data_IF_789685002294
#
_entry.id   IF_789685002294
#
_cell.length_a   1.000
_cell.length_b   1.000
_cell.length_c   1.000
_cell.angle_alpha   90.00
_cell.angle_beta   90.00
_cell.angle_gamma   90.00
#
_symmetry.space_group_name_H-M   'P 1'
#
loop_
_entity.id
_entity.type
_entity.pdbx_description
1 polymer ?
#
# COMPACT_ATOMS: atom_id res chain seq x y z
N UNK A 1 10.32 -33.71 5.65
CA UNK A 1 8.88 -32.77 5.50
C UNK A 1 8.81 -31.45 5.66
N UNK A 2 8.66 -31.11 4.68
CA UNK A 2 8.17 -29.63 4.55
C UNK A 2 7.60 -29.06 5.08
N UNK A 3 7.55 -27.94 5.94
CA UNK A 3 6.97 -27.18 6.27
C UNK A 3 5.68 -26.51 5.69
N UNK A 4 4.85 -26.53 5.30
CA UNK A 4 4.04 -25.68 4.40
C UNK A 4 3.75 -24.43 5.08
N UNK A 5 5.04 -23.63 5.13
CA UNK A 5 4.25 -22.19 5.87
C UNK A 5 3.36 -21.64 4.83
N UNK A 6 1.92 -21.79 5.14
CA UNK A 6 0.80 -20.87 4.91
C UNK A 6 0.86 -19.48 5.28
N UNK A 7 1.71 -18.68 4.28
CA UNK A 7 1.42 -17.32 4.46
C UNK A 7 0.30 -17.10 4.10
N UNK A 8 -0.43 -16.63 5.22
CA UNK A 8 -1.90 -16.20 5.21
C UNK A 8 -1.22 -14.53 5.03
N UNK A 9 -2.02 -13.66 3.81
CA UNK A 9 -1.52 -12.33 3.62
C UNK A 9 -2.23 -11.92 5.28
N UNK A 10 -0.33 -11.62 5.43
CA UNK A 10 -0.70 -10.10 6.56
C UNK A 10 -1.66 -9.21 5.90
N UNK A 11 -2.40 -8.58 6.98
CA UNK A 11 -2.94 -7.51 5.61
C UNK A 11 -2.02 -6.77 5.44
N UNK A 12 -1.30 -6.76 3.91
CA UNK A 12 -0.65 -5.75 3.65
C UNK A 12 -0.55 -4.39 3.54
N UNK A 13 0.52 -4.02 4.51
CA UNK A 13 0.35 -2.35 4.70
C UNK A 13 0.00 -1.92 3.33
N UNK A 14 -1.19 -1.71 3.26
CA UNK A 14 -1.20 -0.83 1.68
C UNK A 14 -0.91 0.36 1.02
N UNK A 15 0.12 -0.03 0.43
CA UNK A 15 0.71 1.10 -0.48
C UNK A 15 -0.85 1.74 -0.64
N UNK A 16 -1.13 2.66 -0.04
CA UNK A 16 -2.65 3.25 -0.25
C UNK A 16 -2.49 4.42 -0.98
N UNK A 17 -0.80 4.56 -1.93
CA UNK A 17 -1.72 5.18 -3.08
C UNK A 17 -0.80 4.26 -4.34
N UNK A 18 -1.60 4.77 -5.56
CA UNK A 18 -0.77 4.25 -6.71
C UNK A 18 0.76 5.16 -6.68
N UNK A 19 1.78 4.28 -6.61
CA UNK A 19 2.85 4.56 -7.05
C UNK A 19 2.75 5.25 -8.57
N UNK A 20 3.41 6.71 -8.41
CA UNK A 20 3.63 7.38 -10.16
C UNK A 20 4.88 7.09 -10.36
N UNK A 21 6.07 6.07 -9.53
CA UNK A 21 6.89 5.73 -10.43
C UNK A 21 7.65 4.54 -9.69
N UNK A 22 8.41 3.80 -9.93
CA UNK A 22 9.30 2.46 -9.58
C UNK A 22 10.37 2.98 -8.81
N UNK A 23 10.46 2.66 -7.42
CA UNK A 23 11.49 3.28 -6.53
C UNK A 23 12.68 2.19 -6.80
N UNK A 24 14.07 2.71 -6.66
CA UNK A 24 15.06 1.58 -6.75
C UNK A 24 14.72 0.87 -5.51
N UNK A 25 16.25 -0.75 -5.39
CA UNK A 25 16.28 -1.23 -4.26
C UNK A 25 17.12 0.14 -3.13
N UNK A 26 17.90 0.66 -3.38
CA UNK A 26 18.99 1.31 -2.79
C UNK A 26 17.95 2.94 -2.11
N UNK A 27 16.87 2.93 -2.96
CA UNK A 27 16.52 4.45 -2.65
C UNK A 27 16.01 4.64 -1.34
N UNK A 28 15.86 5.73 -0.34
CA UNK A 28 15.81 5.87 0.88
C UNK A 28 17.15 6.86 1.71
N UNK A 29 16.22 6.85 2.75
CA UNK A 29 15.22 6.07 3.82
C UNK A 29 14.06 5.97 3.14
N UNK A 30 13.48 5.25 3.80
CA UNK A 30 11.56 5.38 3.74
C UNK A 30 11.50 5.59 5.02
N UNK A 31 10.56 6.69 4.73
CA UNK A 31 9.23 7.21 6.28
C UNK A 31 7.86 6.92 5.92
N UNK A 32 7.61 5.44 6.71
CA UNK A 32 6.09 5.85 6.39
C UNK A 32 5.37 6.46 7.48
N UNK A 33 4.10 6.64 7.51
CA UNK A 33 3.18 6.75 8.22
C UNK A 33 1.66 6.62 8.53
N UNK A 34 1.44 6.17 9.53
CA UNK A 34 0.37 5.22 9.73
C UNK A 34 -0.65 6.07 10.69
N UNK A 35 -1.96 6.69 10.20
CA UNK A 35 -2.63 7.79 11.06
C UNK A 35 -3.82 6.90 11.39
N UNK A 36 -4.10 7.19 13.25
CA UNK A 36 -5.79 6.31 13.15
C UNK A 36 -6.23 7.16 14.03
N UNK A 37 -7.46 7.12 13.99
CA UNK A 37 -8.38 7.86 15.04
C UNK A 37 -9.09 6.60 15.93
N UNK A 38 -8.89 7.44 17.56
CA UNK A 38 -9.20 6.57 17.86
C UNK A 38 -10.65 6.77 18.95
N UNK A 39 -11.27 6.11 19.43
CA UNK A 39 -12.21 6.59 20.44
C UNK A 39 -11.55 6.79 21.93
N UNK A 40 -11.82 7.70 22.46
CA UNK A 40 -11.33 8.28 23.94
C UNK A 40 -10.86 7.16 24.54
N UNK A 41 -12.05 6.33 25.12
CA UNK A 41 -11.55 5.20 25.75
C UNK A 41 -10.85 3.92 25.66
N UNK A 42 -10.05 4.41 24.21
CA UNK A 42 -9.55 2.93 24.23
C UNK A 42 -7.86 3.64 24.01
N UNK A 43 -7.73 4.93 23.85
CA UNK A 43 -6.39 5.29 23.80
C UNK A 43 -5.33 4.84 24.94
N UNK A 44 -5.48 4.05 26.10
CA UNK A 44 -4.63 3.44 27.24
C UNK A 44 -4.28 1.94 26.33
N UNK A 45 -5.57 1.51 26.06
CA UNK A 45 -5.25 -0.22 25.36
C UNK A 45 -4.51 -0.37 24.11
N UNK A 46 -4.65 1.16 23.02
CA UNK A 46 -3.82 1.43 21.81
C UNK A 46 -2.40 1.83 22.16
N UNK A 47 -2.33 2.86 23.21
CA UNK A 47 -0.69 2.88 23.49
C UNK A 47 -0.20 1.71 23.83
N UNK A 48 -0.43 0.38 24.98
CA UNK A 48 -0.13 -0.73 25.29
C UNK A 48 -0.02 -1.58 23.96
N UNK A 49 -0.53 -1.90 22.76
CA UNK A 49 -0.68 -2.56 21.88
C UNK A 49 0.53 -1.90 20.93
N UNK A 50 0.81 -0.37 20.93
CA UNK A 50 1.90 -0.01 20.15
C UNK A 50 3.06 0.02 20.56
N UNK A 51 3.13 -0.55 21.78
CA UNK A 51 4.90 -0.79 22.08
C UNK A 51 4.97 -2.41 21.80
N UNK A 52 4.44 -3.09 21.51
CA UNK A 52 4.11 -4.33 20.75
C UNK A 52 4.61 -4.27 19.09
N UNK A 53 3.61 -3.46 18.66
CA UNK A 53 3.68 -3.25 17.35
C UNK A 53 5.70 -2.66 17.04
N UNK A 54 6.00 -1.75 17.97
CA UNK A 54 7.13 -1.11 17.94
C UNK A 54 7.94 -1.94 17.80
N UNK A 55 7.93 -3.24 18.83
CA UNK A 55 9.15 -4.27 18.83
C UNK A 55 9.17 -5.15 17.37
N UNK A 56 8.02 -5.06 16.85
CA UNK A 56 7.60 -6.31 15.41
C UNK A 56 8.53 -5.21 14.64
N UNK A 57 8.16 -4.01 14.15
CA UNK A 57 8.71 -3.16 13.05
C UNK A 57 10.23 -2.85 13.46
N UNK A 58 11.08 -2.64 14.70
CA UNK A 58 12.38 -2.79 14.80
C UNK A 58 12.61 -4.17 14.40
N UNK A 59 12.36 -4.94 14.74
CA UNK A 59 12.42 -6.43 14.44
C UNK A 59 13.08 -6.68 12.70
N UNK A 60 11.93 -6.38 12.43
CA UNK A 60 11.99 -6.17 10.76
C UNK A 60 12.35 -5.63 9.95
N UNK A 61 13.25 -4.55 10.46
CA UNK A 61 14.38 -3.72 10.02
C UNK A 61 14.21 -2.20 9.85
N UNK A 62 12.78 -1.68 10.80
CA UNK A 62 12.49 -0.44 11.09
C UNK A 62 13.95 -0.06 12.08
N UNK A 63 14.65 1.20 11.79
CA UNK A 63 15.56 1.85 12.54
C UNK A 63 15.07 3.06 13.39
N UNK A 64 14.02 3.39 13.20
CA UNK A 64 13.41 4.41 13.42
C UNK A 64 11.61 3.92 14.00
N UNK A 65 11.10 4.14 15.05
CA UNK A 65 10.02 4.07 15.21
C UNK A 65 9.38 4.90 16.24
N UNK A 66 8.17 5.84 16.24
CA UNK A 66 7.60 6.39 17.20
C UNK A 66 6.40 6.65 16.92
N UNK A 67 5.33 7.30 18.09
CA UNK A 67 4.03 7.09 18.19
C UNK A 67 3.68 8.38 18.69
N UNK A 68 3.36 9.00 17.79
CA UNK A 68 2.73 11.16 18.59
C UNK A 68 1.18 10.75 18.19
N UNK A 69 0.45 12.08 19.63
CA UNK A 69 -0.32 11.82 19.54
C UNK A 69 -0.72 13.96 18.79
N UNK A 70 -2.17 14.06 17.91
CA UNK A 70 -2.03 15.50 17.22
C UNK A 70 -2.82 15.50 18.29
N UNK A 71 -2.71 17.11 19.10
CA UNK A 71 -3.30 17.81 20.24
C UNK A 71 -4.51 18.30 19.41
N UNK A 72 -4.79 18.48 18.18
CA UNK A 72 -5.86 19.05 17.47
C UNK A 72 -5.94 17.98 16.10
N UNK A 73 -7.30 17.20 16.17
CA UNK A 73 -7.63 16.76 16.44
C UNK A 73 -7.58 16.00 17.62
N UNK A 74 -8.36 15.91 18.87
CA UNK A 74 -7.82 14.68 19.95
C UNK A 74 -7.84 13.34 19.23
N UNK A 75 -7.45 12.27 20.13
CA UNK A 75 -7.26 10.91 19.94
C UNK A 75 -7.22 10.62 18.70
N UNK A 76 -6.26 11.23 17.48
CA UNK A 76 -5.48 10.90 16.46
C UNK A 76 -3.88 10.51 16.77
N UNK A 77 -3.75 9.39 16.36
CA UNK A 77 -2.13 9.20 17.02
C UNK A 77 -1.93 8.72 15.29
N UNK A 78 -0.16 9.07 15.53
CA UNK A 78 0.49 8.74 14.21
C UNK A 78 1.82 8.07 14.13
N UNK A 79 1.85 7.31 14.09
CA UNK A 79 3.50 6.32 13.92
C UNK A 79 3.76 6.87 12.71
N UNK A 80 5.34 6.93 13.04
CA UNK A 80 6.21 7.61 12.31
C UNK A 80 7.41 6.41 12.44
N UNK A 81 7.81 5.58 11.32
CA UNK A 81 9.06 4.43 10.98
C UNK A 81 9.67 4.78 10.28
N UNK A 82 10.97 4.66 10.43
CA UNK A 82 11.91 4.90 9.08
C UNK A 82 12.99 3.17 9.16
N UNK A 83 12.71 3.29 7.52
CA UNK A 83 13.26 1.85 6.88
C UNK A 83 14.61 2.39 6.00
N UNK A 84 15.79 1.84 6.48
CA UNK A 84 16.85 2.35 5.28
C UNK A 84 17.12 2.25 3.61
N UNK A 85 15.78 1.25 3.47
CA UNK A 85 16.13 1.24 1.92
C UNK A 85 14.48 0.67 1.49
N UNK A 86 14.32 0.92 0.06
CA UNK A 86 13.02 0.56 -0.23
C UNK A 86 13.25 -1.09 -0.67
N UNK A 87 14.54 -1.74 -0.64
CA UNK A 87 14.28 -2.79 -0.43
C UNK A 87 14.13 -3.81 0.94
N UNK A 88 14.66 -3.23 2.07
CA UNK A 88 14.51 -3.19 3.54
C UNK A 88 12.80 -3.20 3.05
N UNK A 89 12.25 -2.11 3.13
CA UNK A 89 11.08 -1.80 3.45
C UNK A 89 9.80 -2.89 2.52
N UNK A 90 9.93 -3.23 1.43
CA UNK A 90 9.42 -4.63 1.35
C UNK A 90 10.08 -6.38 1.62
N UNK A 91 10.95 -6.10 2.35
CA UNK A 91 11.38 -7.14 3.19
C UNK A 91 10.76 -7.27 4.16
N UNK A 92 10.51 -6.38 4.55
CA UNK A 92 9.41 -6.27 6.36
C UNK A 92 8.75 -6.68 6.09
N UNK A 93 7.45 -6.78 5.21
CA UNK A 93 5.98 -7.34 5.03
C UNK A 93 7.01 -8.70 5.08
N UNK A 94 7.62 -9.79 3.85
CA UNK A 94 7.70 -11.18 4.10
C UNK A 94 8.74 -11.54 5.47
N UNK A 95 9.31 -10.56 6.14
CA UNK A 95 9.39 -11.51 7.47
C UNK A 95 8.31 -11.24 8.64
N UNK A 96 7.07 -10.56 8.32
CA UNK A 96 5.96 -10.59 8.80
C UNK A 96 5.77 -11.78 9.17
N UNK A 97 5.59 -12.47 11.35
CA UNK A 97 4.91 -13.48 11.06
C UNK A 97 3.61 -13.13 11.29
N UNK A 98 2.43 -14.31 11.81
CA UNK A 98 1.04 -14.30 11.59
C UNK A 98 0.95 -14.05 13.01
N UNK A 99 1.69 -14.29 14.43
CA UNK A 99 1.43 -13.70 15.37
C UNK A 99 1.61 -12.09 14.87
N UNK A 100 2.64 -11.42 14.24
CA UNK A 100 2.57 -10.19 13.86
C UNK A 100 1.53 -9.53 13.88
N UNK A 101 0.87 -10.34 12.56
CA UNK A 101 -0.04 -9.65 12.26
C UNK A 101 -1.54 -9.92 13.34
N UNK A 102 -1.88 -10.75 13.62
CA UNK A 102 -2.69 -10.57 14.56
C UNK A 102 -2.50 -9.27 15.85
N UNK A 103 -1.35 -9.15 16.31
CA UNK A 103 -1.08 -7.82 16.96
C UNK A 103 -1.68 -6.54 16.39
N UNK A 104 -1.17 -6.47 14.81
CA UNK A 104 -1.14 -5.43 14.17
C UNK A 104 -2.86 -5.10 14.15
N UNK A 105 -3.72 -6.21 13.62
CA UNK A 105 -4.63 -6.20 13.83
C UNK A 105 -5.75 -6.22 14.73
N UNK A 106 -5.64 -6.54 15.82
CA UNK A 106 -5.78 -6.15 17.62
C UNK A 106 -5.86 -4.35 17.43
N UNK A 107 -4.45 -3.75 17.02
CA UNK A 107 -4.53 -2.55 16.97
C UNK A 107 -5.53 -1.87 15.92
N UNK A 108 -4.90 -2.34 14.45
CA UNK A 108 -6.35 -1.86 13.55
C UNK A 108 -7.68 -1.87 14.00
N UNK A 109 -7.93 -3.05 14.65
CA UNK A 109 -9.43 -2.95 15.70
C UNK A 109 -9.77 -1.27 16.03
N UNK A 110 -8.80 -1.07 16.96
CA UNK A 110 -9.34 0.23 17.49
C UNK A 110 -10.17 1.12 16.99
N UNK A 111 -9.35 1.40 15.20
CA UNK A 111 -9.48 2.65 14.87
C UNK A 111 -11.03 3.25 14.43
N UNK A 112 -11.77 4.24 14.42
CA UNK A 112 -12.79 4.00 14.36
C UNK A 112 -13.03 5.18 13.27
N UNK A 113 -12.24 5.32 12.65
CA UNK A 113 -12.10 6.27 11.32
C UNK A 113 -13.39 5.45 9.96
N UNK A 114 -13.88 5.46 8.89
CA UNK A 114 -14.95 5.02 8.16
C UNK A 114 -14.09 4.71 6.76
N UNK A 115 -13.13 4.67 6.85
CA UNK A 115 -11.90 3.90 6.11
C UNK A 115 -11.04 3.53 6.89
N UNK A 116 -9.65 2.30 6.35
CA UNK A 116 -9.03 1.87 7.47
C UNK A 116 -8.12 3.06 7.64
N UNK A 117 -7.28 2.81 8.38
CA UNK A 117 -5.96 3.66 9.48
C UNK A 117 -5.39 4.27 8.17
N UNK A 118 -5.17 5.52 7.57
CA UNK A 118 -4.23 6.01 6.50
C UNK A 118 -2.80 5.13 6.82
N UNK A 119 -2.48 4.97 5.35
CA UNK A 119 -0.50 4.76 5.34
C UNK A 119 -0.42 5.75 4.67
N UNK A 120 1.03 6.48 4.47
CA UNK A 120 1.96 6.80 4.07
C UNK A 120 2.91 6.66 3.58
N UNK A 121 3.91 6.69 2.21
CA UNK A 121 5.17 6.36 2.37
C UNK A 121 5.57 7.42 1.39
N UNK A 122 6.88 7.65 2.29
CA UNK A 122 7.76 8.92 1.71
C UNK A 122 9.54 8.65 1.20
N UNK A 123 9.62 9.08 0.46
CA UNK A 123 11.60 8.50 -0.03
C UNK A 123 12.15 9.48 0.59
N UNK A 124 13.25 9.30 1.24
CA UNK A 124 14.07 10.29 1.66
C UNK A 124 14.92 11.08 0.32
N UNK A 125 15.25 12.55 -0.12
CA UNK A 125 15.39 13.13 -1.08
C UNK A 125 16.96 13.40 -1.18
N UNK A 126 16.98 12.76 -2.50
CA UNK A 126 18.54 12.91 -2.79
C UNK A 126 18.63 13.14 -4.32
N UNK A 127 19.99 13.48 -4.79
CA UNK A 127 19.92 13.85 -6.13
C UNK A 127 19.41 12.63 -7.47
N UNK A 128 19.94 11.28 -6.81
CA UNK A 128 20.23 10.29 -7.62
C UNK A 128 18.20 9.71 -7.72
N UNK A 129 17.65 10.03 -6.64
CA UNK A 129 15.99 9.94 -6.52
C UNK A 129 15.54 10.66 -7.46
N UNK A 130 15.89 12.35 -7.64
CA UNK A 130 15.37 12.98 -8.82
C UNK A 130 15.66 12.72 -9.85
N UNK A 131 16.74 12.39 -10.38
CA UNK A 131 17.59 11.94 -11.79
C UNK A 131 16.22 10.40 -12.22
N UNK A 132 15.89 10.07 -11.25
CA UNK A 132 14.90 8.52 -11.67
C UNK A 132 13.61 8.71 -12.07
N UNK A 133 13.36 10.07 -11.15
CA UNK A 133 11.71 10.26 -11.25
C UNK A 133 11.96 10.99 -12.80
N UNK A 134 12.72 11.85 -13.53
CA UNK A 134 12.45 12.51 -14.65
C UNK A 134 12.61 11.25 -15.77
N UNK A 135 13.07 9.99 -15.86
CA UNK A 135 13.36 9.25 -16.44
C UNK A 135 11.91 8.51 -16.45
N UNK A 136 11.71 8.19 -15.68
CA UNK A 136 10.38 7.22 -15.54
C UNK A 136 8.88 7.82 -16.08
N UNK A 137 8.78 9.55 -15.81
CA UNK A 137 8.10 10.07 -15.60
C UNK A 137 7.94 10.49 -17.24
N UNK A 138 9.28 10.50 -18.00
CA UNK A 138 8.76 10.80 -19.86
C UNK A 138 8.71 9.65 -20.55
N UNK A 139 8.87 8.14 -19.75
CA UNK A 139 8.46 6.92 -20.61
C UNK A 139 7.09 6.94 -19.97
N UNK A 140 6.21 7.13 -19.14
CA UNK A 140 4.86 6.97 -19.18
C UNK A 140 4.18 7.82 -20.07
N UNK A 141 4.44 9.10 -20.47
CA UNK A 141 4.04 10.14 -21.32
C UNK A 141 4.26 10.02 -23.12
N UNK A 142 5.33 8.77 -23.17
CA UNK A 142 5.82 8.70 -24.75
C UNK A 142 5.25 7.42 -25.47
N UNK A 143 4.18 6.91 -24.98
CA UNK A 143 3.45 5.36 -25.14
C UNK A 143 2.48 5.89 -26.10
N UNK A 144 2.33 6.11 -27.58
CA UNK A 144 1.50 6.82 -28.29
C UNK A 144 0.16 5.75 -28.54
N UNK A 145 -0.65 6.45 -28.35
CA UNK A 145 -2.03 5.94 -28.59
C UNK A 145 -2.20 5.28 -30.91
N UNK A 146 -1.70 4.16 -30.61
CA UNK A 146 -1.57 3.29 -31.88
C UNK A 146 -1.64 2.02 -32.02
N UNK A 147 -3.11 1.63 -31.55
CA UNK A 147 -3.54 0.32 -31.02
C UNK A 147 -5.31 0.22 -31.15
N UNK A 148 -5.71 1.67 -31.79
CA UNK A 148 -7.22 1.78 -31.84
C UNK A 148 -7.81 1.94 -33.04
N UNK A 149 -6.79 1.68 -34.47
CA UNK A 149 -7.64 2.21 -35.21
C UNK A 149 -7.67 0.86 -36.28
N UNK A 150 -7.43 -0.67 -35.99
CA UNK A 150 -7.29 -1.54 -36.45
C UNK A 150 -8.60 -2.97 -36.13
N UNK A 151 -10.22 -2.74 -35.50
CA UNK A 151 -10.91 -3.81 -34.87
C UNK A 151 -12.41 -3.10 -35.62
N UNK A 152 -12.38 -2.04 -36.88
CA UNK A 152 -13.67 -1.98 -36.97
C UNK A 152 -13.40 -1.38 -38.80
N UNK A 153 -13.11 -2.52 -39.58
CA UNK A 153 -13.14 -2.60 -40.93
C UNK A 153 -13.31 -3.78 -41.18
N UNK A 154 -13.63 -5.21 -40.27
CA UNK A 154 -14.26 -6.52 -41.05
C UNK A 154 -15.68 -6.79 -40.63
N UNK A 155 -16.91 -6.08 -40.55
CA UNK A 155 -18.17 -6.75 -40.54
C UNK A 155 -18.79 -6.30 -40.96
N UNK A 156 -18.58 -5.71 -42.49
CA UNK A 156 -20.25 -5.47 -43.70
C UNK A 156 -19.39 -6.18 -44.96
N UNK A 157 -20.29 -7.77 -44.22
CA UNK A 157 -20.89 -8.72 -45.62
C UNK A 157 -21.42 -9.78 -44.59
N UNK A 158 -22.60 -9.96 -45.06
CA UNK A 158 -23.57 -10.79 -45.24
C UNK A 158 -24.34 -11.28 -44.04
N UNK A 159 -25.39 -10.42 -44.11
CA UNK A 159 -26.72 -10.89 -43.92
C UNK A 159 -27.87 -10.82 -44.94
N UNK A 160 -28.19 -12.22 -44.97
CA UNK A 160 -28.94 -12.31 -46.12
C UNK A 160 -30.39 -12.57 -45.42
N UNK A 161 -31.95 -11.60 -45.62
CA UNK A 161 -32.45 -12.01 -44.96
C UNK A 161 -33.41 -13.55 -45.47
N UNK A 162 -34.09 -13.60 -44.33
CA UNK A 162 -35.19 -14.83 -45.25
C UNK A 162 -36.42 -14.62 -44.00
N UNK A 163 -37.54 -14.57 -44.74
CA UNK A 163 -38.67 -14.01 -44.78
C UNK A 163 -39.19 -14.70 -43.35
N UNK A 164 -40.35 -14.39 -42.66
CA UNK A 164 -40.82 -14.27 -40.93
C UNK A 164 -42.03 -15.21 -41.42
N UNK A 165 -42.22 -16.27 -40.38
CA UNK A 165 -43.43 -17.04 -40.28
C UNK A 165 -44.40 -16.20 -39.87
N UNK A 166 -45.65 -16.74 -40.68
CA UNK A 166 -47.39 -15.77 -40.37
C UNK A 166 -47.72 -17.12 -39.24
N UNK A 167 -47.84 -16.41 -38.38
CA UNK A 167 -49.02 -17.01 -37.37
C UNK A 167 -50.66 -16.85 -37.60
N UNK A 168 -51.39 -18.09 -37.96
CA UNK A 168 -52.49 -18.12 -38.14
C UNK A 168 -53.16 -18.54 -36.56
#
# INVERSE_FOLDING_TARGET
>A
MTANLDSVPVAVMNIGHKLLYRPQPKDGPVLVTIEFQLDRSRGSKFVDLMREVRLIHLRNGAYSWQLFEDPSPLNTFRIEMMVPSWTQYMLQQERMTKADGEVIGQAESLHVGPNPPEVRTYLGVNKELLSHKHRDATTIDSKPEATLKKVTRNEKSNVKAGPLPRFE
#
